data_IF_776252537636
#
_entry.id   IF_776252537636
#
_cell.length_a   1.000
_cell.length_b   1.000
_cell.length_c   1.000
_cell.angle_alpha   90.00
_cell.angle_beta   90.00
_cell.angle_gamma   90.00
#
_symmetry.space_group_name_H-M   'P 1'
#
loop_
_entity.id
_entity.type
_entity.pdbx_description
1 polymer ?
#
# COMPACT_ATOMS: atom_id res chain seq x y z
N UNK A 1 5.80 -18.40 16.19
CA UNK A 1 6.25 -19.33 16.49
C UNK A 1 7.71 -19.18 17.28
N UNK A 2 8.78 -19.60 18.31
CA UNK A 2 9.81 -18.97 19.16
C UNK A 2 10.70 -20.36 19.41
N UNK A 3 11.30 -20.73 18.89
CA UNK A 3 12.51 -21.71 18.97
C UNK A 3 12.86 -22.42 17.56
N UNK A 4 13.62 -23.50 17.57
CA UNK A 4 13.85 -23.79 16.43
C UNK A 4 12.79 -24.09 15.57
N UNK A 5 13.44 -22.85 14.52
CA UNK A 5 11.78 -23.21 13.60
C UNK A 5 12.13 -23.37 12.19
N UNK A 6 11.68 -24.37 11.05
CA UNK A 6 11.99 -24.36 10.14
C UNK A 6 11.14 -24.16 9.04
N UNK A 7 11.28 -23.69 7.56
CA UNK A 7 9.96 -23.55 6.86
C UNK A 7 10.75 -24.72 5.99
N UNK A 8 9.65 -25.44 5.42
CA UNK A 8 9.75 -26.47 4.32
C UNK A 8 8.67 -26.27 3.08
N UNK A 9 9.19 -26.10 2.07
CA UNK A 9 8.34 -25.36 0.96
C UNK A 9 7.88 -26.64 0.14
N UNK A 10 8.37 -27.77 0.09
CA UNK A 10 7.86 -28.96 -0.83
C UNK A 10 6.59 -29.98 0.20
N UNK A 11 6.54 -29.35 1.40
CA UNK A 11 5.72 -29.68 1.99
C UNK A 11 4.63 -28.69 2.39
N UNK A 12 4.56 -27.24 1.94
CA UNK A 12 3.79 -26.40 2.12
C UNK A 12 4.06 -26.18 3.97
N UNK A 13 4.86 -26.79 4.77
CA UNK A 13 4.50 -26.51 6.12
C UNK A 13 5.39 -25.59 6.63
N UNK A 14 5.62 -24.63 8.10
CA UNK A 14 6.26 -24.46 9.06
C UNK A 14 6.38 -25.37 10.23
N UNK A 15 7.82 -25.68 10.29
CA UNK A 15 7.86 -26.97 11.80
C UNK A 15 8.12 -25.93 12.65
N UNK A 16 7.71 -26.17 13.74
CA UNK A 16 8.76 -25.37 15.41
C UNK A 16 8.86 -26.79 15.83
N UNK A 17 10.38 -26.98 16.53
CA UNK A 17 10.92 -27.88 17.48
C UNK A 17 10.91 -27.70 18.55
N UNK A 18 10.40 -28.08 19.67
CA UNK A 18 10.56 -27.99 20.99
C UNK A 18 11.25 -28.77 21.75
N UNK A 19 12.73 -28.00 21.91
CA UNK A 19 13.70 -28.70 23.15
C UNK A 19 13.34 -29.25 24.71
N UNK A 20 14.10 -30.55 25.05
CA UNK A 20 13.30 -30.72 26.28
C UNK A 20 14.31 -29.77 27.41
N UNK A 21 13.59 -28.79 27.84
CA UNK A 21 14.24 -27.71 29.03
C UNK A 21 13.44 -28.20 30.26
N UNK A 22 14.51 -28.73 31.65
CA UNK A 22 13.75 -29.80 32.61
C UNK A 22 13.08 -28.66 33.36
N UNK A 23 12.32 -27.45 33.52
CA UNK A 23 11.35 -26.91 34.34
C UNK A 23 10.43 -26.36 33.30
N UNK A 24 9.73 -26.23 32.06
CA UNK A 24 8.71 -25.38 31.37
C UNK A 24 8.36 -26.07 31.11
N UNK A 25 8.70 -27.61 30.45
CA UNK A 25 7.50 -28.38 29.73
C UNK A 25 6.09 -28.43 30.43
N UNK A 26 6.01 -28.19 31.43
CA UNK A 26 4.48 -29.18 32.34
C UNK A 26 3.63 -28.15 32.27
N UNK A 27 3.74 -27.05 32.09
CA UNK A 27 2.92 -25.60 32.36
C UNK A 27 2.08 -25.46 30.88
N UNK A 28 2.67 -25.59 29.53
CA UNK A 28 2.30 -25.47 28.69
C UNK A 28 1.61 -27.04 28.74
N UNK A 29 1.97 -27.96 28.41
CA UNK A 29 0.72 -29.16 28.18
C UNK A 29 -0.48 -29.56 28.85
N UNK A 30 -0.67 -28.76 30.32
CA UNK A 30 -2.30 -28.31 30.85
C UNK A 30 -3.21 -28.07 30.01
N UNK A 31 -2.41 -27.39 28.96
CA UNK A 31 -3.33 -26.60 27.76
C UNK A 31 -4.10 -27.12 26.82
N UNK A 32 -3.44 -28.56 26.24
CA UNK A 32 -3.49 -29.02 24.86
C UNK A 32 -4.12 -30.62 24.42
N UNK A 33 -4.77 -30.86 24.06
CA UNK A 33 -5.39 -32.04 23.49
C UNK A 33 -4.85 -32.82 22.78
N UNK A 34 -4.34 -33.63 23.32
CA UNK A 34 -3.60 -35.04 22.21
C UNK A 34 -4.12 -35.56 21.36
N UNK A 35 -3.41 -35.51 20.25
CA UNK A 35 -3.71 -36.64 19.11
C UNK A 35 -2.82 -37.20 19.42
N UNK A 36 -3.05 -38.92 19.90
CA UNK A 36 -2.29 -40.19 19.31
C UNK A 36 -2.38 -40.89 18.40
N UNK A 37 -1.26 -41.07 17.77
CA UNK A 37 -0.89 -41.47 16.86
C UNK A 37 0.44 -42.11 16.60
N UNK A 38 0.94 -43.07 16.18
CA UNK A 38 2.24 -43.67 16.72
C UNK A 38 3.33 -43.51 15.44
N UNK A 39 4.85 -43.18 15.88
CA UNK A 39 6.11 -43.35 15.60
C UNK A 39 6.63 -43.03 14.23
N UNK A 40 6.60 -41.65 14.06
CA UNK A 40 7.75 -41.09 13.97
C UNK A 40 7.80 -39.43 14.43
N UNK A 41 8.34 -38.81 15.17
CA UNK A 41 8.65 -37.66 15.88
C UNK A 41 6.68 -36.95 16.46
N UNK A 42 6.61 -37.44 16.85
CA UNK A 42 5.48 -36.99 18.02
C UNK A 42 4.80 -35.47 17.25
N UNK A 43 3.81 -35.42 16.54
CA UNK A 43 2.62 -34.34 15.96
C UNK A 43 2.29 -33.72 17.75
N UNK A 44 2.79 -32.56 18.21
CA UNK A 44 1.91 -31.60 18.99
C UNK A 44 0.86 -30.94 19.08
N UNK A 45 1.12 -30.50 17.85
CA UNK A 45 -0.04 -29.30 17.40
C UNK A 45 0.08 -28.99 16.09
N UNK A 46 -1.12 -29.16 15.12
CA UNK A 46 -1.42 -29.34 14.04
C UNK A 46 -2.38 -28.08 13.59
N UNK A 47 -1.83 -26.77 13.04
CA UNK A 47 -3.32 -25.73 13.07
C UNK A 47 -2.72 -25.06 11.08
N UNK A 48 -3.72 -24.72 10.50
CA UNK A 48 -4.12 -24.69 9.31
C UNK A 48 -4.08 -23.18 8.89
N UNK A 49 -3.09 -22.49 8.23
CA UNK A 49 -3.35 -20.67 7.93
C UNK A 49 -2.73 -20.49 6.26
N UNK A 50 -3.62 -19.33 6.59
CA UNK A 50 -3.38 -18.62 4.67
C UNK A 50 -2.97 -17.53 5.41
N UNK A 51 -1.80 -17.18 5.03
CA UNK A 51 -0.92 -16.02 5.75
C UNK A 51 -1.20 -14.49 5.25
N UNK A 52 -2.60 -14.78 4.05
CA UNK A 52 -2.85 -13.35 3.65
C UNK A 52 -3.52 -12.20 4.40
N UNK A 53 -3.79 -10.81 4.70
CA UNK A 53 -3.90 -10.26 6.02
C UNK A 53 -5.60 -9.80 5.68
N UNK A 54 -6.62 -9.97 4.78
CA UNK A 54 -8.03 -10.14 5.36
C UNK A 54 -8.56 -10.89 5.09
N UNK A 55 -8.24 -11.76 6.70
CA UNK A 55 -8.68 -13.07 6.97
C UNK A 55 -10.53 -12.96 6.98
N UNK A 56 -11.02 -11.93 7.06
CA UNK A 56 -12.61 -11.79 7.02
C UNK A 56 -12.98 -11.58 5.70
N UNK A 57 -12.27 -12.09 4.12
CA UNK A 57 -12.93 -12.40 2.95
C UNK A 57 -12.79 -13.59 2.81
N UNK A 58 -13.66 -14.08 2.84
CA UNK A 58 -13.94 -15.81 2.39
C UNK A 58 -13.59 -15.80 0.92
N UNK A 59 -13.88 -15.15 -0.18
CA UNK A 59 -13.69 -15.14 -1.59
C UNK A 59 -12.22 -15.18 -2.25
N UNK A 60 -11.63 -14.13 -1.31
CA UNK A 60 -10.07 -13.98 -0.85
C UNK A 60 -9.09 -15.38 -0.83
N UNK A 61 -9.62 -15.40 0.75
CA UNK A 61 -9.16 -16.71 1.72
C UNK A 61 -9.12 -17.83 0.69
N UNK A 62 -10.16 -18.16 0.00
CA UNK A 62 -10.07 -19.51 -0.73
C UNK A 62 -9.22 -19.93 -1.76
N UNK A 63 -8.60 -18.47 -2.73
CA UNK A 63 -7.67 -18.12 -3.51
C UNK A 63 -6.38 -18.37 -3.00
N UNK A 64 -6.15 -18.02 -1.64
CA UNK A 64 -4.60 -18.13 -0.64
C UNK A 64 -4.20 -19.38 -0.62
N UNK A 65 -2.98 -19.79 -1.21
CA UNK A 65 -2.34 -21.09 -0.23
C UNK A 65 -2.43 -21.41 1.06
N UNK A 66 -2.33 -22.52 1.61
CA UNK A 66 -2.13 -22.91 2.67
C UNK A 66 -1.03 -23.52 3.39
N UNK A 67 -0.94 -23.16 4.20
CA UNK A 67 0.84 -23.96 5.16
C UNK A 67 -0.19 -24.42 6.29
N UNK A 68 0.48 -25.52 6.58
CA UNK A 68 0.46 -26.48 7.91
C UNK A 68 1.33 -25.52 8.91
N UNK A 69 1.40 -25.32 10.19
CA UNK A 69 1.71 -25.06 10.84
C UNK A 69 1.63 -26.33 11.98
N UNK A 70 3.45 -26.89 11.91
CA UNK A 70 3.07 -28.20 12.61
C UNK A 70 4.20 -28.03 13.60
N UNK A 71 3.90 -28.26 14.41
CA UNK A 71 4.72 -28.60 16.36
C UNK A 71 4.97 -30.05 16.77
N UNK A 72 6.61 -30.25 16.53
CA UNK A 72 7.44 -31.08 17.07
C UNK A 72 8.05 -31.31 18.07
N UNK A 73 8.03 -32.33 19.09
CA UNK A 73 8.89 -32.93 19.93
C UNK A 73 10.30 -32.88 19.28
N UNK A 74 11.32 -32.29 19.68
CA UNK A 74 12.72 -32.56 19.44
C UNK A 74 13.40 -34.18 19.64
N UNK A 75 13.29 -35.20 18.79
CA UNK A 75 13.84 -36.00 19.55
C UNK A 75 15.70 -36.45 18.82
N UNK A 76 16.19 -36.59 20.38
CA UNK A 76 17.47 -36.67 20.04
C UNK A 76 17.84 -37.70 19.15
N UNK A 77 18.32 -37.34 18.21
CA UNK A 77 18.80 -38.32 16.87
C UNK A 77 18.00 -38.24 15.49
N UNK A 78 17.28 -37.53 15.57
CA UNK A 78 16.31 -36.98 13.79
C UNK A 78 17.22 -35.87 13.78
N UNK A 79 18.42 -35.95 12.59
CA UNK A 79 18.71 -35.08 12.04
C UNK A 79 18.18 -34.49 11.10
N UNK A 80 16.90 -33.47 11.72
CA UNK A 80 16.53 -32.23 11.03
C UNK A 80 17.23 -31.65 10.21
N UNK A 81 17.12 -32.09 8.93
CA UNK A 81 18.53 -30.98 8.07
C UNK A 81 18.23 -29.55 7.49
N UNK A 82 19.04 -28.73 8.20
CA UNK A 82 19.00 -27.23 7.55
C UNK A 82 19.83 -27.00 6.78
N UNK A 83 19.28 -26.64 5.03
CA UNK A 83 20.32 -26.21 4.04
C UNK A 83 20.80 -24.81 4.67
N UNK A 84 19.78 -24.05 4.96
CA UNK A 84 20.28 -22.79 5.11
C UNK A 84 19.86 -22.14 6.28
N UNK A 85 20.86 -21.66 7.21
CA UNK A 85 20.69 -21.25 8.61
C UNK A 85 20.61 -19.33 8.80
N UNK A 86 19.93 -19.13 9.46
CA UNK A 86 19.08 -17.54 9.49
C UNK A 86 19.74 -17.69 11.38
N UNK A 87 20.01 -16.20 11.34
CA UNK A 87 20.01 -15.81 13.07
C UNK A 87 19.31 -14.65 13.66
N UNK A 88 18.66 -14.48 12.36
CA UNK A 88 17.08 -13.07 12.68
C UNK A 88 15.79 -14.16 12.56
N UNK A 89 14.66 -13.78 13.01
CA UNK A 89 13.36 -14.02 12.58
C UNK A 89 12.75 -14.10 11.23
N UNK A 90 11.92 -15.38 11.33
CA UNK A 90 11.34 -14.67 9.30
C UNK A 90 10.01 -14.39 9.92
N UNK A 91 9.77 -13.38 9.05
CA UNK A 91 7.95 -12.84 8.57
C UNK A 91 7.63 -13.72 7.46
N UNK A 92 6.78 -14.51 8.01
CA UNK A 92 6.10 -15.29 6.39
C UNK A 92 4.59 -14.57 5.89
N UNK A 93 4.38 -14.37 4.58
CA UNK A 93 2.80 -13.60 4.31
C UNK A 93 2.67 -13.89 2.81
N UNK A 94 1.82 -13.85 2.75
CA UNK A 94 1.28 -14.01 1.32
C UNK A 94 1.15 -12.65 0.51
N UNK A 95 1.66 -12.59 -0.67
CA UNK A 95 1.25 -11.50 -1.60
C UNK A 95 0.42 -11.93 -2.61
N UNK A 96 -0.53 -12.80 -2.54
CA UNK A 96 -1.42 -12.81 -3.45
C UNK A 96 -2.99 -12.31 -3.22
N UNK A 97 -3.78 -12.58 -3.23
CA UNK A 97 -5.37 -12.02 -3.03
C UNK A 97 -5.95 -11.13 -3.90
N UNK A 98 -5.74 -9.55 -3.91
CA UNK A 98 -5.52 -8.64 -4.88
C UNK A 98 -4.50 -7.70 -5.61
N UNK A 99 -3.62 -8.68 -5.59
CA UNK A 99 -1.97 -8.08 -5.88
C UNK A 99 -2.43 -7.54 -7.39
N UNK A 100 -1.54 -6.66 -7.73
CA UNK A 100 -1.62 -5.85 -8.84
C UNK A 100 -2.26 -4.32 -8.93
N UNK A 101 -3.08 -4.45 -7.76
CA UNK A 101 -4.06 -3.54 -7.43
C UNK A 101 -3.64 -2.76 -6.22
N UNK A 102 -3.13 -1.36 -6.70
CA UNK A 102 -2.32 -0.41 -5.81
C UNK A 102 -2.81 -0.05 -4.73
N UNK A 103 -4.13 0.21 -4.30
CA UNK A 103 -5.25 0.01 -2.79
C UNK A 103 -4.68 -0.76 -2.24
N UNK A 104 -4.94 -2.28 -2.10
CA UNK A 104 -4.96 -3.30 -1.47
C UNK A 104 -3.54 -3.92 -1.41
N UNK A 105 -2.56 -3.55 -2.26
CA UNK A 105 -0.75 -3.91 -2.29
C UNK A 105 -0.38 -2.82 -1.33
N UNK A 106 -0.63 -1.31 -0.91
CA UNK A 106 -0.32 -0.72 0.40
C UNK A 106 -1.63 -1.29 1.30
N UNK A 107 -2.51 -1.43 1.22
CA UNK A 107 -3.30 -1.61 2.45
C UNK A 107 -3.21 -2.83 3.30
N UNK A 108 -3.19 -3.95 2.06
CA UNK A 108 -3.59 -5.32 2.71
C UNK A 108 -2.34 -5.75 2.46
N UNK A 109 -0.89 -5.20 1.60
CA UNK A 109 0.74 -5.46 2.06
C UNK A 109 1.66 -4.81 2.53
N UNK A 110 1.90 -3.42 1.54
CA UNK A 110 3.23 -2.89 2.20
C UNK A 110 2.86 -1.76 3.70
N UNK A 111 1.55 -1.71 3.79
CA UNK A 111 1.69 -0.95 5.55
C UNK A 111 1.43 -1.91 6.39
N UNK A 112 0.28 -2.98 6.31
CA UNK A 112 0.73 -4.16 7.07
C UNK A 112 1.95 -5.03 7.56
N UNK A 113 3.14 -5.35 6.33
CA UNK A 113 4.70 -5.44 6.35
C UNK A 113 5.19 -4.03 7.06
N UNK A 114 4.93 -3.11 7.01
CA UNK A 114 5.28 -1.62 7.98
C UNK A 114 5.35 -2.02 9.40
N UNK A 115 3.71 -2.09 9.58
CA UNK A 115 3.20 -2.30 10.77
C UNK A 115 3.79 -3.95 11.87
N UNK A 116 4.02 -4.85 10.95
CA UNK A 116 4.29 -5.92 11.52
C UNK A 116 5.60 -6.22 11.82
N UNK A 117 6.87 -5.27 10.64
CA UNK A 117 7.95 -5.74 10.67
C UNK A 117 9.19 -4.48 11.50
N UNK A 118 8.44 -2.97 11.36
CA UNK A 118 9.32 -2.12 11.48
C UNK A 118 10.17 -2.03 12.90
N UNK A 119 9.75 -2.75 13.75
CA UNK A 119 10.64 -3.32 15.09
C UNK A 119 11.52 -3.69 15.18
N UNK A 120 12.24 -4.49 14.26
CA UNK A 120 12.92 -5.67 14.10
C UNK A 120 14.22 -4.76 13.47
N UNK A 121 14.14 -3.49 13.11
CA UNK A 121 15.17 -2.61 12.31
C UNK A 121 15.90 -3.46 11.50
N UNK A 122 15.01 -3.78 10.54
CA UNK A 122 15.44 -4.61 9.47
C UNK A 122 16.44 -6.41 9.83
N UNK A 123 16.63 -6.43 10.72
CA UNK A 123 17.38 -7.94 11.41
C UNK A 123 15.66 -8.77 11.16
N UNK A 124 15.13 -9.02 10.01
CA UNK A 124 14.27 -10.12 9.57
C UNK A 124 14.21 -10.74 7.95
N UNK A 125 14.08 -11.64 7.98
CA UNK A 125 13.98 -12.26 6.90
C UNK A 125 12.62 -12.51 6.36
N UNK A 126 12.09 -12.07 5.05
CA UNK A 126 10.71 -12.07 4.35
C UNK A 126 10.42 -13.46 3.58
N UNK A 127 9.75 -14.03 3.67
CA UNK A 127 9.20 -15.51 3.34
C UNK A 127 7.82 -15.22 2.66
N UNK A 128 7.88 -15.09 1.20
CA UNK A 128 7.00 -14.85 0.33
C UNK A 128 5.86 -15.88 -0.29
N UNK A 129 4.62 -16.36 0.25
CA UNK A 129 4.32 -17.35 -0.47
C UNK A 129 4.24 -17.82 -1.60
N UNK A 130 2.97 -16.89 -2.32
CA UNK A 130 2.74 -16.45 -3.55
C UNK A 130 3.87 -15.38 -4.44
N UNK A 131 4.79 -15.81 -4.31
CA UNK A 131 6.31 -14.79 -4.85
C UNK A 131 5.87 -14.54 -6.14
N UNK A 132 6.34 -12.44 -6.55
CA UNK A 132 6.17 -12.30 -8.02
C UNK A 132 7.04 -11.36 -8.54
N UNK A 133 8.46 -11.56 -9.02
CA UNK A 133 9.13 -11.15 -9.40
C UNK A 133 9.14 -9.58 -9.86
N UNK A 134 8.16 -9.24 -10.40
CA UNK A 134 7.53 -8.24 -11.22
C UNK A 134 6.62 -6.93 -9.31
N UNK A 135 6.85 -7.91 -8.66
CA UNK A 135 5.78 -6.99 -7.40
C UNK A 135 7.52 -6.58 -6.29
N UNK A 136 8.48 -7.41 -6.62
CA UNK A 136 9.58 -7.18 -6.03
C UNK A 136 10.27 -6.13 -6.25
N UNK A 137 10.03 -6.19 -7.66
CA UNK A 137 10.84 -5.35 -8.81
C UNK A 137 10.23 -3.69 -8.34
N UNK A 138 8.57 -3.56 -8.45
CA UNK A 138 7.94 -2.48 -7.94
C UNK A 138 8.26 -1.82 -6.06
N UNK A 139 8.36 -2.93 -5.73
CA UNK A 139 8.16 -2.20 -4.69
C UNK A 139 9.62 -2.66 -3.38
N UNK A 140 11.18 -2.72 -4.14
CA UNK A 140 12.13 -3.23 -4.08
C UNK A 140 12.73 -2.09 -2.84
N UNK A 141 12.25 -0.97 -3.33
CA UNK A 141 12.54 0.43 -2.63
C UNK A 141 11.67 0.85 -1.22
N UNK A 142 10.72 -0.19 -1.07
CA UNK A 142 10.13 -0.29 0.07
C UNK A 142 10.94 -1.36 1.09
N UNK A 143 10.70 -2.69 0.57
CA UNK A 143 10.87 -3.58 1.27
C UNK A 143 12.35 -3.53 1.90
N UNK A 144 13.47 -3.32 0.75
CA UNK A 144 15.22 -3.24 1.50
C UNK A 144 14.66 -1.99 2.17
N UNK A 145 14.04 -0.90 2.93
CA UNK A 145 13.71 -0.27 3.96
C UNK A 145 13.53 -1.05 5.23
N UNK A 146 12.83 -2.40 4.99
CA UNK A 146 12.03 -3.23 6.21
C UNK A 146 13.16 -4.48 6.59
N UNK A 147 13.76 -5.00 5.65
CA UNK A 147 14.74 -6.01 5.55
C UNK A 147 16.28 -5.80 5.16
N UNK A 148 17.31 -6.25 5.79
CA UNK A 148 18.53 -6.10 5.36
C UNK A 148 18.98 -7.53 4.41
N UNK A 149 18.48 -8.37 4.47
CA UNK A 149 17.88 -10.14 3.81
C UNK A 149 17.48 -9.91 2.40
N UNK A 150 17.99 -10.34 1.46
CA UNK A 150 16.82 -10.62 0.13
C UNK A 150 15.15 -11.45 0.58
N UNK A 151 14.46 -11.22 -0.07
CA UNK A 151 13.08 -11.68 0.13
C UNK A 151 13.17 -13.17 -0.34
N UNK A 152 12.76 -14.84 0.52
CA UNK A 152 12.75 -16.01 -0.11
C UNK A 152 11.44 -16.17 -0.63
N UNK A 153 11.83 -16.44 -2.13
CA UNK A 153 10.15 -17.10 -2.51
C UNK A 153 9.96 -18.53 -1.89
N UNK A 154 8.97 -18.33 -1.45
CA UNK A 154 8.61 -19.77 -0.39
C UNK A 154 8.30 -20.66 -1.60
N UNK A 155 7.43 -21.07 -2.51
CA UNK A 155 6.89 -22.05 -3.47
C UNK A 155 8.16 -22.27 -4.48
N UNK A 156 8.84 -21.05 -4.80
CA UNK A 156 10.33 -21.33 -5.49
C UNK A 156 11.52 -22.28 -5.01
N UNK A 157 11.82 -21.87 -3.41
CA UNK A 157 12.86 -22.38 -2.77
C UNK A 157 12.60 -23.84 -2.48
N UNK A 158 13.59 -24.70 -2.66
CA UNK A 158 12.83 -26.06 -2.29
C UNK A 158 13.76 -26.10 -0.66
N UNK A 159 14.49 -25.48 -0.48
CA UNK A 159 15.55 -25.52 0.27
C UNK A 159 14.93 -25.67 2.11
N UNK A 160 15.47 -25.86 3.09
CA UNK A 160 15.10 -26.24 4.48
C UNK A 160 15.92 -24.87 4.98
N UNK A 161 14.88 -23.53 5.12
CA UNK A 161 15.63 -22.59 6.48
C UNK A 161 15.30 -22.95 7.74
N UNK A 162 16.42 -22.46 8.36
CA UNK A 162 15.93 -22.61 9.98
C UNK A 162 16.20 -20.88 10.69
N UNK A 163 15.52 -20.67 11.03
CA UNK A 163 15.01 -19.34 11.89
C UNK A 163 14.82 -19.51 13.43
N UNK A 164 15.38 -18.73 14.69
CA UNK A 164 15.09 -18.76 15.93
C UNK A 164 13.73 -18.50 16.27
N UNK A 165 12.74 -17.75 15.48
CA UNK A 165 11.22 -17.56 15.28
C UNK A 165 11.17 -17.09 14.14
N UNK A 166 9.55 -17.14 14.28
CA UNK A 166 8.80 -17.25 12.52
C UNK A 166 7.60 -16.56 13.17
N UNK A 167 7.17 -15.59 11.95
CA UNK A 167 6.13 -14.38 12.15
C UNK A 167 5.11 -15.26 11.41
N UNK A 168 4.18 -15.68 11.15
CA UNK A 168 3.08 -15.97 9.75
C UNK A 168 1.94 -15.28 9.74
N UNK A 169 1.73 -14.72 8.76
CA UNK A 169 1.24 -13.73 8.44
C UNK A 169 1.08 -11.88 8.93
N UNK A 170 0.38 -11.00 8.55
CA UNK A 170 0.71 -9.67 8.70
C UNK A 170 -0.61 -9.20 9.75
N UNK A 171 -0.04 -8.11 10.50
CA UNK A 171 -1.07 -7.23 11.51
C UNK A 171 -1.68 -6.44 10.71
N UNK A 172 -3.12 -6.19 10.86
CA UNK A 172 -3.61 -4.54 10.31
C UNK A 172 -4.43 -4.18 11.12
N UNK A 173 -4.57 -3.05 11.23
CA UNK A 173 -5.21 -2.07 12.42
C UNK A 173 -6.57 -1.72 11.55
N UNK A 174 -6.39 -1.03 10.64
CA UNK A 174 -8.14 -0.37 9.93
C UNK A 174 -7.43 -0.25 8.42
N UNK A 175 -8.66 0.25 7.12
CA UNK A 175 -8.19 0.80 6.00
C UNK A 175 -7.05 2.23 6.14
N UNK A 176 -5.98 1.79 5.45
CA UNK A 176 -4.89 2.85 6.02
C UNK A 176 -4.58 3.41 6.95
N UNK A 177 -4.63 2.81 8.14
CA UNK A 177 -4.79 3.34 9.60
C UNK A 177 -3.27 2.77 10.28
N UNK A 178 -2.54 3.59 10.77
CA UNK A 178 -1.79 2.67 12.05
C UNK A 178 -1.91 3.48 13.29
N UNK A 179 -2.63 2.63 14.00
CA UNK A 179 -3.12 2.54 15.32
C UNK A 179 -1.98 2.66 16.44
N UNK A 180 -1.21 4.30 16.86
CA UNK A 180 -0.30 4.50 17.64
C UNK A 180 -0.08 3.43 18.99
N UNK A 181 -1.38 3.28 19.26
CA UNK A 181 -1.73 2.38 20.63
C UNK A 181 -1.49 1.03 20.54
N UNK A 182 -1.05 0.55 19.08
CA UNK A 182 -1.10 -1.23 18.80
C UNK A 182 0.58 -1.24 18.27
N UNK A 183 1.37 -0.12 17.78
CA UNK A 183 2.29 -0.20 17.76
C UNK A 183 3.70 -0.30 18.87
N UNK A 184 4.62 -1.01 18.63
CA UNK A 184 5.85 -0.61 19.22
C UNK A 184 6.53 0.85 19.10
N UNK A 185 6.45 1.38 20.16
CA UNK A 185 7.37 2.52 19.80
C UNK A 185 6.01 3.65 19.38
N UNK A 186 5.01 3.56 19.80
CA UNK A 186 3.93 4.32 19.16
C UNK A 186 3.89 5.21 18.34
N UNK A 187 4.35 4.46 17.05
CA UNK A 187 4.39 4.76 15.71
C UNK A 187 3.06 5.21 15.24
N UNK A 188 2.86 6.21 14.78
CA UNK A 188 1.68 6.44 13.87
C UNK A 188 1.49 6.23 12.07
N UNK A 189 0.79 7.09 11.22
CA UNK A 189 0.55 7.16 9.80
C UNK A 189 2.01 7.99 9.34
N UNK A 190 2.04 9.19 10.03
CA UNK A 190 3.18 10.32 9.87
C UNK A 190 4.62 9.41 9.90
N UNK A 191 4.98 8.70 10.92
CA UNK A 191 6.05 7.76 10.73
C UNK A 191 6.06 6.90 9.48
N UNK A 192 5.13 6.03 9.16
CA UNK A 192 4.96 5.72 7.80
C UNK A 192 5.64 6.40 6.94
N UNK A 193 4.66 7.19 6.58
CA UNK A 193 5.25 8.86 5.42
C UNK A 193 6.45 8.88 5.64
N UNK A 194 7.38 8.70 6.69
CA UNK A 194 8.50 8.97 7.00
C UNK A 194 9.56 8.68 6.53
N UNK A 195 8.74 6.88 6.20
CA UNK A 195 9.55 5.50 6.55
C UNK A 195 9.18 6.01 4.66
N UNK A 196 8.27 6.19 3.97
CA UNK A 196 8.20 6.04 2.53
C UNK A 196 8.93 7.76 2.06
N UNK A 197 9.27 7.85 3.25
CA UNK A 197 10.40 9.27 2.50
C UNK A 197 11.46 8.93 2.32
N UNK A 198 12.28 8.15 3.12
CA UNK A 198 13.41 7.23 3.11
C UNK A 198 13.49 6.38 2.41
N UNK A 199 12.49 5.56 1.83
CA UNK A 199 12.19 4.87 0.78
C UNK A 199 12.85 4.94 -0.35
N UNK A 200 12.90 6.32 -1.14
CA UNK A 200 12.38 7.17 -2.27
C UNK A 200 13.51 7.90 -2.52
N UNK A 201 13.87 8.87 -1.31
CA UNK A 201 14.61 9.97 -1.34
C UNK A 201 15.91 9.73 -2.10
N UNK A 202 17.05 8.37 -2.10
CA UNK A 202 17.96 8.42 -2.42
C UNK A 202 18.02 8.07 -4.12
N UNK A 203 16.70 7.13 -4.66
CA UNK A 203 16.40 6.98 -6.51
C UNK A 203 16.29 8.44 -6.54
N UNK A 204 15.48 9.35 -6.01
CA UNK A 204 15.35 10.76 -6.68
C UNK A 204 16.82 11.45 -6.91
N UNK A 205 17.16 11.71 -5.75
CA UNK A 205 18.79 12.15 -5.75
C UNK A 205 19.94 11.24 -6.89
N UNK A 206 19.58 10.36 -7.08
CA UNK A 206 20.92 9.31 -8.13
C UNK A 206 19.94 9.88 -9.82
N UNK A 207 18.42 9.83 -9.81
CA UNK A 207 17.95 10.30 -11.09
C UNK A 207 17.70 11.61 -11.57
N UNK A 208 17.59 12.95 -10.55
CA UNK A 208 17.82 13.96 -11.06
C UNK A 208 18.68 13.81 -12.15
N UNK A 209 18.37 14.83 -12.99
CA UNK A 209 19.03 15.56 -14.62
C UNK A 209 19.84 16.52 -14.33
N UNK A 210 20.93 16.07 -15.07
CA UNK A 210 22.06 17.40 -14.56
C UNK A 210 21.83 18.70 -14.72
N UNK A 211 20.55 18.82 -15.97
CA UNK A 211 19.43 20.29 -15.85
C UNK A 211 19.34 20.71 -14.59
N UNK A 212 18.21 19.80 -14.18
CA UNK A 212 17.49 20.48 -12.47
C UNK A 212 18.49 20.65 -11.52
N UNK A 213 19.88 19.90 -10.94
CA UNK A 213 20.66 19.75 -10.35
C UNK A 213 21.49 21.30 -10.68
N UNK A 214 21.91 21.42 -11.74
CA UNK A 214 22.45 22.95 -12.48
C UNK A 214 21.66 23.73 -12.27
N UNK A 215 19.94 23.83 -12.15
CA UNK A 215 19.25 25.07 -12.00
C UNK A 215 19.30 25.58 -10.64
N UNK A 216 18.80 24.49 -9.37
CA UNK A 216 18.99 24.33 -7.95
C UNK A 216 20.52 25.38 -7.81
N UNK A 217 21.55 24.62 -8.18
CA UNK A 217 22.96 25.13 -8.03
C UNK A 217 23.02 26.67 -8.28
N UNK A 218 22.33 27.15 -9.14
CA UNK A 218 22.52 28.62 -10.10
C UNK A 218 21.55 29.53 -8.96
N UNK A 219 20.39 28.80 -8.19
CA UNK A 219 19.34 29.79 -7.57
C UNK A 219 20.16 30.06 -6.47
N UNK A 220 20.79 28.72 -6.19
CA UNK A 220 21.51 29.27 -4.66
C UNK A 220 22.61 30.12 -4.58
N UNK A 221 22.93 30.27 -5.87
CA UNK A 221 24.09 30.83 -6.07
C UNK A 221 23.83 32.26 -6.61
N UNK A 222 22.99 32.52 -7.16
CA UNK A 222 22.10 33.90 -7.30
C UNK A 222 22.21 34.87 -6.42
N UNK A 223 22.37 34.65 -5.00
CA UNK A 223 21.97 35.36 -3.70
C UNK A 223 23.83 36.27 -3.82
N UNK A 224 24.39 35.83 -4.50
CA UNK A 224 25.37 36.81 -3.91
C UNK A 224 26.34 37.54 -4.76
N UNK A 225 26.27 38.12 -6.25
CA UNK A 225 27.00 38.58 -7.23
C UNK A 225 25.94 39.59 -8.34
N UNK A 226 26.27 40.99 -8.46
CA UNK A 226 25.48 41.66 -9.45
C UNK A 226 25.78 41.51 -10.92
N UNK A 227 24.57 41.83 -11.73
CA UNK A 227 24.54 41.44 -13.43
C UNK A 227 25.30 41.96 -14.21
N UNK A 228 26.16 41.46 -14.99
CA UNK A 228 26.67 41.96 -16.57
C UNK A 228 26.41 41.46 -17.45
N UNK A 229 25.91 41.75 -18.49
CA UNK A 229 25.84 40.98 -19.95
C UNK A 229 24.54 40.14 -20.73
N UNK A 230 24.35 41.25 -21.38
CA UNK A 230 22.94 40.72 -22.47
C UNK A 230 23.33 39.69 -23.40
N UNK A 231 22.40 38.45 -23.13
CA UNK A 231 22.26 37.98 -23.82
C UNK A 231 21.17 36.88 -24.04
N UNK A 232 19.91 36.95 -24.87
CA UNK A 232 18.63 36.07 -24.81
C UNK A 232 17.99 36.38 -24.09
N UNK A 233 16.75 37.28 -24.08
CA UNK A 233 15.95 37.78 -23.03
C UNK A 233 14.55 37.49 -22.90
N UNK A 234 14.31 36.44 -23.26
CA UNK A 234 12.59 35.92 -24.20
C UNK A 234 12.82 34.60 -22.77
N UNK A 235 12.22 34.22 -21.80
CA UNK A 235 11.70 32.88 -21.29
C UNK A 235 12.50 32.93 -19.64
N UNK A 236 13.22 33.80 -19.06
CA UNK A 236 13.56 33.40 -18.10
C UNK A 236 12.73 33.92 -17.14
N UNK A 237 12.47 34.82 -17.30
CA UNK A 237 11.35 35.18 -16.48
C UNK A 237 9.93 34.48 -16.35
N UNK A 238 9.06 34.17 -17.33
CA UNK A 238 8.11 33.29 -17.47
C UNK A 238 8.25 32.18 -17.04
N UNK A 239 9.37 31.61 -17.01
CA UNK A 239 9.70 30.10 -16.48
C UNK A 239 9.56 30.26 -14.88
N UNK A 240 10.46 31.61 -14.27
CA UNK A 240 10.47 31.53 -12.96
C UNK A 240 9.33 32.13 -12.38
N UNK A 241 8.50 32.27 -13.11
CA UNK A 241 7.17 32.95 -12.14
C UNK A 241 6.12 31.48 -12.65
N UNK A 242 6.29 30.62 -13.75
CA UNK A 242 5.43 29.63 -13.59
C UNK A 242 6.09 28.47 -12.46
N UNK A 243 7.50 28.93 -11.71
CA UNK A 243 7.70 27.40 -11.12
C UNK A 243 7.70 28.40 -9.50
N UNK A 244 6.76 29.35 -9.55
CA UNK A 244 6.00 29.87 -8.44
C UNK A 244 5.19 29.19 -8.19
N UNK A 245 3.97 28.44 -9.01
CA UNK A 245 2.89 28.79 -8.67
C UNK A 245 2.49 27.30 -8.45
N UNK A 246 1.48 27.04 -7.40
CA UNK A 246 1.21 25.80 -6.66
C UNK A 246 1.14 24.75 -7.65
N UNK A 247 1.98 23.80 -7.50
CA UNK A 247 1.42 22.51 -8.60
C UNK A 247 -0.03 21.56 -8.05
N UNK A 248 -1.10 21.09 -8.81
CA UNK A 248 -1.87 20.41 -9.03
C UNK A 248 -1.53 18.99 -9.90
N UNK A 249 -1.86 17.90 -9.35
CA UNK A 249 -1.89 16.95 -9.88
C UNK A 249 -3.41 16.52 -10.01
N UNK A 250 -3.68 16.19 -11.29
CA UNK A 250 -4.76 15.18 -11.82
C UNK A 250 -4.57 14.10 -11.41
N UNK A 251 -5.30 12.67 -10.93
CA UNK A 251 -5.21 11.87 -10.93
C UNK A 251 -5.98 11.08 -12.34
N UNK A 252 -5.68 11.08 -13.07
CA UNK A 252 -6.49 10.43 -14.41
C UNK A 252 -6.51 8.56 -14.58
N UNK A 253 -7.96 8.49 -14.82
CA UNK A 253 -7.95 7.18 -15.13
C UNK A 253 -9.02 6.96 -16.35
N UNK A 254 -8.91 5.63 -16.83
CA UNK A 254 -9.80 5.31 -18.35
C UNK A 254 -10.12 4.40 -17.85
N UNK A 255 -11.60 4.18 -18.67
CA UNK A 255 -12.61 3.23 -18.09
C UNK A 255 -13.91 3.77 -17.40
N UNK A 256 -13.69 3.31 -16.49
CA UNK A 256 -14.91 3.25 -15.69
C UNK A 256 -14.22 4.33 -14.25
N UNK A 257 -15.51 5.36 -14.27
CA UNK A 257 -15.48 6.35 -13.37
C UNK A 257 -13.84 7.58 -14.06
N UNK A 258 -14.17 7.45 -14.95
CA UNK A 258 -13.24 8.21 -15.80
C UNK A 258 -14.20 9.95 -15.93
N UNK A 259 -13.24 11.08 -15.75
CA UNK A 259 -13.67 12.51 -16.43
C UNK A 259 -13.68 12.44 -17.56
N UNK A 260 -15.01 12.64 -17.84
CA UNK A 260 -15.12 13.07 -19.25
C UNK A 260 -14.96 14.55 -19.63
N UNK A 261 -14.70 15.32 -18.86
CA UNK A 261 -14.46 16.55 -19.10
C UNK A 261 -13.23 17.42 -18.36
N UNK A 262 -11.97 16.17 -18.37
CA UNK A 262 -10.74 16.48 -17.57
C UNK A 262 -10.24 17.90 -18.13
N UNK A 263 -10.41 17.82 -19.65
CA UNK A 263 -9.70 19.39 -20.19
C UNK A 263 -10.18 20.90 -19.93
N UNK A 264 -11.10 20.06 -19.33
CA UNK A 264 -12.11 21.69 -18.35
C UNK A 264 -11.58 22.15 -17.02
N UNK A 265 -11.47 20.71 -16.78
CA UNK A 265 -10.65 20.80 -14.84
C UNK A 265 -9.00 21.39 -14.94
N UNK A 266 -8.42 20.88 -15.61
CA UNK A 266 -7.18 21.18 -16.45
C UNK A 266 -7.56 22.90 -16.79
N UNK A 267 -7.99 23.18 -17.65
CA UNK A 267 -8.25 25.10 -17.80
C UNK A 267 -8.75 25.87 -16.75
N UNK A 268 -9.82 24.93 -16.02
CA UNK A 268 -9.88 25.93 -14.25
C UNK A 268 -9.10 25.83 -13.24
N UNK A 269 -8.19 24.77 -13.04
CA UNK A 269 -7.02 24.95 -12.28
C UNK A 269 -6.01 25.74 -12.72
N UNK A 270 -5.48 25.94 -14.36
CA UNK A 270 -4.90 26.82 -14.80
C UNK A 270 -5.14 28.13 -14.59
N UNK A 271 -6.31 28.45 -14.71
CA UNK A 271 -7.21 30.16 -14.57
C UNK A 271 -6.86 30.80 -12.94
N UNK A 272 -7.79 29.70 -12.44
CA UNK A 272 -7.43 29.73 -10.53
C UNK A 272 -5.69 30.01 -10.45
N UNK A 273 -4.86 29.55 -11.00
CA UNK A 273 -3.75 29.68 -11.10
C UNK A 273 -2.45 28.91 -10.58
N UNK A 274 -3.25 27.57 -10.51
CA UNK A 274 -2.33 26.29 -10.73
C UNK A 274 -1.54 26.18 -11.74
N UNK A 275 0.06 25.59 -11.43
CA UNK A 275 0.72 24.41 -12.56
C UNK A 275 -0.07 23.29 -12.50
N UNK A 276 -1.01 22.67 -13.47
CA UNK A 276 -1.47 21.36 -13.59
C UNK A 276 -0.40 20.37 -14.13
N UNK A 277 -0.63 19.03 -13.92
CA UNK A 277 0.26 18.09 -14.47
C UNK A 277 -0.84 16.94 -14.42
N UNK A 278 -1.19 16.37 -15.47
CA UNK A 278 -1.92 15.38 -15.53
C UNK A 278 -1.15 13.79 -15.41
N UNK A 279 -1.41 12.88 -14.28
CA UNK A 279 -0.61 11.61 -14.25
C UNK A 279 -1.73 10.83 -14.75
N UNK A 280 -1.55 9.72 -15.62
CA UNK A 280 -2.28 8.53 -15.63
C UNK A 280 -1.06 7.29 -15.67
N UNK A 281 -1.52 6.74 -14.05
CA UNK A 281 -1.23 5.92 -13.39
C UNK A 281 -1.33 4.74 -13.84
N UNK A 282 -0.97 3.59 -14.42
CA UNK A 282 -0.76 2.20 -14.88
C UNK A 282 -0.33 1.10 -13.89
N UNK A 283 -0.68 -0.17 -14.10
CA UNK A 283 0.37 -1.24 -13.13
C UNK A 283 1.65 -1.39 -13.21
N UNK A 284 2.53 -0.80 -14.38
CA UNK A 284 4.01 -0.60 -14.09
C UNK A 284 4.31 0.53 -13.85
N UNK A 285 3.39 2.02 -13.59
CA UNK A 285 4.51 3.12 -13.27
C UNK A 285 4.80 2.99 -12.02
N UNK A 286 6.43 3.50 -12.33
CA UNK A 286 7.33 3.81 -11.10
C UNK A 286 6.67 4.77 -10.31
N UNK A 287 6.98 3.75 -8.88
CA UNK A 287 6.94 4.51 -7.68
C UNK A 287 7.44 5.64 -7.22
N UNK A 288 8.74 5.57 -8.01
CA UNK A 288 9.32 6.84 -6.89
C UNK A 288 9.29 7.99 -7.77
N UNK A 289 9.06 7.57 -9.23
CA UNK A 289 8.67 8.80 -10.27
C UNK A 289 7.13 9.98 -9.71
N UNK A 290 6.19 8.41 -9.05
CA UNK A 290 4.76 9.00 -8.69
C UNK A 290 5.36 9.67 -7.21
N UNK A 291 5.98 8.95 -6.49
CA UNK A 291 6.71 9.27 -4.98
C UNK A 291 7.07 11.17 -5.23
N UNK A 292 7.94 11.16 -6.25
CA UNK A 292 8.14 12.55 -6.66
C UNK A 292 7.44 13.44 -6.66
N UNK A 293 6.86 13.23 -8.18
CA UNK A 293 5.58 14.31 -8.63
C UNK A 293 4.69 15.04 -7.21
N UNK A 294 4.23 13.61 -6.66
CA UNK A 294 3.33 13.95 -5.22
C UNK A 294 3.70 14.44 -4.07
N UNK A 295 4.77 14.69 -3.63
CA UNK A 295 5.69 14.99 -2.91
C UNK A 295 6.34 16.47 -3.31
N UNK A 296 6.15 17.28 -4.14
CA UNK A 296 6.20 17.71 -4.62
C UNK A 296 5.24 19.05 -5.34
N UNK A 297 4.16 18.69 -4.58
CA UNK A 297 2.80 18.91 -5.37
C UNK A 297 1.54 19.20 -3.45
N UNK A 298 1.53 20.34 -4.06
CA UNK A 298 0.36 21.34 -3.06
C UNK A 298 -1.16 20.44 -3.01
N UNK A 299 -1.36 20.39 -4.12
CA UNK A 299 -2.90 19.70 -4.35
C UNK A 299 -2.84 17.94 -5.38
N UNK A 300 -3.60 17.34 -4.78
CA UNK A 300 -3.88 16.00 -5.83
C UNK A 300 -5.44 16.07 -5.82
N UNK A 301 -5.99 16.15 -6.97
CA UNK A 301 -7.13 15.32 -7.45
C UNK A 301 -7.63 14.27 -7.88
N UNK A 302 -8.64 13.64 -7.63
CA UNK A 302 -9.28 12.55 -8.96
C UNK A 302 -10.29 11.67 -8.10
N UNK A 303 -10.91 11.17 -9.15
CA UNK A 303 -12.27 10.08 -9.14
C UNK A 303 -11.89 8.76 -7.91
N UNK A 304 -12.59 8.67 -6.89
CA UNK A 304 -12.72 7.42 -6.15
C UNK A 304 -11.89 6.15 -6.52
N UNK A 305 -11.08 5.76 -6.80
CA UNK A 305 -10.59 4.61 -6.81
C UNK A 305 -8.42 4.33 -6.53
N UNK A 306 -8.75 3.07 -6.79
CA UNK A 306 -7.21 2.85 -6.38
C UNK A 306 -6.06 3.37 -6.48
N UNK A 307 -6.05 3.84 -7.72
CA UNK A 307 -5.13 5.28 -8.15
C UNK A 307 -5.03 6.04 -7.28
N UNK A 308 -6.05 6.73 -5.89
CA UNK A 308 -5.72 7.95 -5.05
C UNK A 308 -4.83 7.16 -3.96
N UNK A 309 -4.64 6.13 -3.76
CA UNK A 309 -3.69 5.25 -2.70
C UNK A 309 -2.66 6.30 -2.77
N UNK A 310 -2.41 6.65 -3.91
CA UNK A 310 -0.92 7.70 -3.73
C UNK A 310 -1.38 8.97 -3.37
N UNK A 311 -2.28 9.31 -2.81
CA UNK A 311 -2.38 10.55 -1.56
C UNK A 311 -1.57 10.29 -0.29
N UNK A 312 -1.00 8.83 0.02
CA UNK A 312 0.19 8.64 0.47
C UNK A 312 1.41 9.31 0.85
N UNK A 313 1.48 9.72 -0.70
CA UNK A 313 2.89 10.34 -1.09
C UNK A 313 2.87 11.94 -1.12
N UNK A 314 1.50 12.74 -0.90
CA UNK A 314 1.41 14.07 -0.87
C UNK A 314 2.27 13.91 0.76
N UNK A 315 2.82 15.27 0.73
CA UNK A 315 3.34 15.74 1.95
C UNK A 315 2.07 16.22 2.98
N UNK A 316 2.18 16.02 4.49
CA UNK A 316 1.42 16.76 5.32
C UNK A 316 0.92 18.21 5.01
N UNK A 317 0.02 18.52 5.06
CA UNK A 317 -0.48 20.17 4.59
C UNK A 317 -0.91 19.86 3.39
N UNK A 318 -0.42 19.69 2.52
CA UNK A 318 -1.32 19.04 0.95
C UNK A 318 -2.41 19.23 1.02
N UNK A 319 -3.31 19.09 -0.04
CA UNK A 319 -4.94 19.29 -0.53
C UNK A 319 -5.09 18.34 -1.38
N UNK A 320 -5.93 16.74 -0.54
CA UNK A 320 -6.06 15.78 -1.76
C UNK A 320 -7.95 16.17 -1.85
N UNK A 321 -8.27 16.09 -2.84
CA UNK A 321 -9.39 16.34 -3.45
C UNK A 321 -10.12 15.17 -3.91
N UNK A 322 -10.58 14.43 -3.37
CA UNK A 322 -11.84 12.93 -3.89
C UNK A 322 -12.82 13.20 -4.78
N UNK A 323 -13.26 13.53 -6.19
CA UNK A 323 -14.36 13.51 -6.12
C UNK A 323 -14.86 12.09 -6.44
N UNK A 324 -16.47 11.90 -5.47
CA UNK A 324 -16.91 11.24 -4.88
C UNK A 324 -18.23 10.78 -6.07
N UNK A 325 -17.94 9.64 -6.50
CA UNK A 325 -18.99 9.00 -7.22
C UNK A 325 -20.49 8.86 -6.54
N UNK A 326 -21.68 8.55 -7.19
CA UNK A 326 -22.67 7.98 -6.53
C UNK A 326 -22.52 7.07 -6.04
N UNK A 327 -23.38 6.62 -4.64
CA UNK A 327 -23.13 5.67 -3.96
C UNK A 327 -21.86 4.70 -3.46
N UNK A 328 -20.64 5.80 -3.50
CA UNK A 328 -19.48 5.70 -2.77
C UNK A 328 -19.13 5.99 -1.70
N UNK A 329 -20.20 7.16 -0.99
CA UNK A 329 -20.21 7.88 0.27
C UNK A 329 -19.06 7.14 1.43
N UNK A 330 -19.82 6.10 2.20
CA UNK A 330 -19.03 5.59 3.01
C UNK A 330 -17.88 4.72 2.63
N UNK A 331 -17.51 3.98 1.54
CA UNK A 331 -16.00 3.53 0.88
C UNK A 331 -15.26 4.75 0.54
N UNK A 332 -15.97 6.09 0.10
CA UNK A 332 -14.93 7.08 -0.35
C UNK A 332 -14.55 7.85 1.11
N UNK A 333 -15.02 7.53 2.18
CA UNK A 333 -14.75 8.12 3.73
C UNK A 333 -13.85 7.38 4.35
N UNK A 334 -13.88 6.05 4.15
CA UNK A 334 -13.32 4.79 4.94
C UNK A 334 -12.23 4.81 4.49
N UNK A 335 -11.80 4.19 2.90
CA UNK A 335 -10.94 4.26 2.25
C UNK A 335 -9.46 5.30 2.20
N UNK A 336 -10.16 6.64 2.29
CA UNK A 336 -9.30 7.79 1.77
C UNK A 336 -9.91 9.12 2.58
N UNK A 337 -10.68 9.00 2.71
CA UNK A 337 -11.24 10.37 3.74
C UNK A 337 -10.57 10.49 5.32
N UNK A 338 -11.15 9.88 5.84
CA UNK A 338 -10.70 9.46 7.24
C UNK A 338 -9.03 9.18 6.93
N UNK A 339 -8.47 8.61 6.36
CA UNK A 339 -6.70 8.28 6.46
C UNK A 339 -6.19 9.57 5.91
N UNK A 340 -6.59 10.35 5.08
CA UNK A 340 -5.93 11.44 4.59
C UNK A 340 -6.04 12.49 5.81
N UNK A 341 -7.00 12.22 6.90
CA UNK A 341 -7.01 13.58 7.72
C UNK A 341 -6.16 13.13 8.90
N UNK A 342 -5.71 12.30 8.96
CA UNK A 342 -4.87 10.93 10.07
C UNK A 342 -3.40 11.02 9.45
N UNK A 343 -3.04 11.39 8.06
CA UNK A 343 -2.07 11.93 7.17
C UNK A 343 -1.62 13.27 7.52
N UNK A 344 -2.23 13.84 8.24
CA UNK A 344 -2.18 15.08 7.62
C UNK A 344 -2.38 16.32 6.88
N UNK A 345 -3.48 15.65 5.90
CA UNK A 345 -3.86 16.30 4.12
C UNK A 345 -4.85 17.20 4.97
N UNK A 346 -5.19 18.23 4.22
CA UNK A 346 -6.50 18.80 3.85
C UNK A 346 -7.61 18.11 3.03
N UNK A 347 -8.50 17.08 3.24
CA UNK A 347 -9.35 16.50 2.65
C UNK A 347 -9.96 17.02 2.39
N UNK A 348 -10.91 16.98 0.99
CA UNK A 348 -11.72 17.45 0.64
C UNK A 348 -12.53 16.29 -0.36
N UNK A 349 -13.98 16.10 0.09
CA UNK A 349 -14.77 14.87 -0.73
C UNK A 349 -15.99 16.03 -1.32
N UNK A 350 -15.61 15.80 -2.66
CA UNK A 350 -16.19 16.44 -3.82
C UNK A 350 -17.54 15.69 -4.41
N UNK A 351 -18.92 15.87 -3.54
CA UNK A 351 -19.72 14.78 -3.78
C UNK A 351 -20.68 15.51 -4.97
N UNK A 352 -20.50 14.41 -6.40
CA UNK A 352 -21.14 15.04 -7.17
C UNK A 352 -22.36 14.44 -7.05
N UNK A 353 -23.57 15.20 -8.24
CA UNK A 353 -24.56 15.00 -8.34
C UNK A 353 -25.14 14.23 -8.86
N UNK A 354 -26.53 13.48 -9.52
CA UNK A 354 -26.54 12.62 -10.58
C UNK A 354 -26.67 13.16 -11.87
N UNK A 355 -26.81 14.41 -11.93
CA UNK A 355 -26.38 15.34 -13.47
C UNK A 355 -25.19 14.92 -13.82
N UNK A 356 -24.18 14.98 -13.02
CA UNK A 356 -22.93 14.65 -13.50
C UNK A 356 -22.39 13.41 -13.18
N UNK A 357 -23.53 12.48 -13.60
CA UNK A 357 -23.14 11.10 -13.34
C UNK A 357 -23.23 10.10 -14.82
N UNK A 358 -22.80 9.63 -15.55
CA UNK A 358 -23.13 8.91 -17.13
C UNK A 358 -24.36 8.29 -16.13
N UNK A 359 -24.72 7.56 -15.27
CA UNK A 359 -25.92 6.53 -14.77
C UNK A 359 -27.32 7.60 -14.92
N UNK A 360 -26.89 9.01 -15.20
CA UNK A 360 -27.89 10.00 -15.32
C UNK A 360 -28.94 9.62 -16.88
N UNK A 361 -28.22 9.11 -17.67
CA UNK A 361 -28.85 8.72 -19.17
C UNK A 361 -28.95 7.65 -19.51
N UNK A 362 -28.71 6.38 -17.93
CA UNK A 362 -29.02 5.05 -17.95
C UNK A 362 -30.53 4.86 -17.13
N UNK A 363 -30.51 5.60 -16.57
CA UNK A 363 -31.52 5.31 -15.51
C UNK A 363 -32.65 6.38 -15.81
N UNK A 364 -33.95 5.82 -15.18
CA UNK A 364 -34.65 7.07 -15.16
C UNK A 364 -34.94 7.85 -13.99
N UNK A 365 -35.25 8.95 -14.33
CA UNK A 365 -34.89 9.85 -12.87
C UNK A 365 -35.69 9.93 -11.61
N UNK A 366 -36.36 8.60 -11.55
CA UNK A 366 -36.70 8.39 -10.54
C UNK A 366 -36.41 7.30 -9.60
N UNK A 367 -35.69 6.38 -10.46
CA UNK A 367 -34.90 5.13 -10.20
C UNK A 367 -33.56 5.58 -8.69
N UNK A 368 -34.14 4.37 -7.94
CA UNK A 368 -32.96 4.27 -6.39
C UNK A 368 -31.63 4.65 -6.99
N UNK A 369 -31.04 4.02 -8.30
CA UNK A 369 -29.93 4.69 -8.37
C UNK A 369 -29.22 5.46 -8.01
N UNK A 370 -30.20 6.59 -8.55
CA UNK A 370 -29.96 8.01 -8.83
C UNK A 370 -30.65 8.50 -7.78
N UNK A 371 -31.82 8.57 -7.16
CA UNK A 371 -32.60 9.10 -6.04
C UNK A 371 -32.02 8.98 -4.62
N UNK A 372 -31.88 7.25 -4.56
CA UNK A 372 -30.99 6.49 -3.24
C UNK A 372 -30.52 5.54 -3.26
N UNK A 373 -29.48 6.43 -3.19
CA UNK A 373 -27.89 5.03 -3.59
C UNK A 373 -27.83 4.36 -2.60
N UNK A 374 -27.77 4.85 -1.35
CA UNK A 374 -28.55 3.41 0.06
C UNK A 374 -29.16 2.78 0.11
N UNK A 375 -30.35 2.88 -0.74
CA UNK A 375 -30.85 1.63 -0.79
C UNK A 375 -30.15 0.37 -1.88
N UNK A 376 -30.03 0.81 -2.74
CA UNK A 376 -29.00 -0.32 -3.23
C UNK A 376 -27.83 -0.73 -2.97
N UNK A 377 -26.99 -0.25 -2.20
CA UNK A 377 -26.24 -0.52 -1.32
C UNK A 377 -26.28 -1.42 -0.51
N UNK A 378 -27.73 -1.42 0.31
CA UNK A 378 -27.96 -2.49 1.12
C UNK A 378 -28.51 -3.65 0.72
N UNK A 379 -28.20 -4.03 -0.61
CA UNK A 379 -28.40 -5.13 -1.82
C UNK A 379 -26.97 -6.07 -1.75
N UNK A 380 -25.72 -5.07 -1.07
CA UNK A 380 -24.62 -5.75 -0.63
C UNK A 380 -23.58 -5.41 -1.41
N UNK A 381 -22.32 -5.33 -1.56
CA UNK A 381 -21.21 -5.32 -2.34
C UNK A 381 -21.08 -5.18 -3.59
N UNK A 382 -21.50 -6.01 -4.20
CA UNK A 382 -21.42 -7.00 -5.53
C UNK A 382 -22.08 -5.92 -6.35
N UNK A 383 -23.20 -5.66 -5.59
CA UNK A 383 -23.80 -4.73 -6.63
C UNK A 383 -23.62 -2.55 -6.33
N UNK A 384 -23.02 -2.66 -5.62
CA UNK A 384 -22.53 -1.23 -5.18
C UNK A 384 -21.19 -1.01 -6.32
N UNK A 385 -20.53 -2.07 -6.33
CA UNK A 385 -19.33 -2.49 -7.15
C UNK A 385 -20.05 -2.38 -8.77
N UNK A 386 -20.58 -3.15 -9.14
CA UNK A 386 -20.95 -3.24 -10.72
C UNK A 386 -21.95 -1.97 -10.75
N UNK A 387 -22.76 -1.14 -10.18
CA UNK A 387 -23.17 -0.20 -10.83
C UNK A 387 -22.29 1.44 -10.47
N UNK A 388 -21.82 1.41 -9.31
CA UNK A 388 -21.28 2.96 -9.22
C UNK A 388 -19.71 2.27 -9.13
N UNK A 389 -19.36 1.61 -9.39
CA UNK A 389 -17.93 1.50 -9.64
C UNK A 389 -17.55 1.08 -10.51
N UNK A 390 -18.06 0.18 -11.47
CA UNK A 390 -17.80 -0.69 -12.91
C UNK A 390 -18.51 0.54 -13.94
N UNK A 391 -19.66 1.28 -13.58
CA UNK A 391 -20.54 1.40 -14.84
C UNK A 391 -20.89 3.27 -15.10
N UNK A 392 -19.89 3.92 -14.01
CA UNK A 392 -20.06 5.10 -14.07
C UNK A 392 -19.53 5.69 -14.20
N UNK A 393 -19.09 6.96 -15.14
CA UNK A 393 -17.91 8.14 -15.65
C UNK A 393 -18.35 9.17 -14.67
N UNK A 394 -17.78 10.30 -14.58
CA UNK A 394 -18.19 11.56 -13.99
C UNK A 394 -17.90 12.79 -15.21
N UNK A 395 -18.88 14.15 -15.12
CA UNK A 395 -18.93 15.15 -15.57
C UNK A 395 -19.07 15.90 -14.84
N UNK A 396 -18.07 16.88 -14.30
CA UNK A 396 -17.67 17.30 -13.28
C UNK A 396 -18.45 18.84 -13.56
N UNK A 397 -19.24 19.49 -12.75
CA UNK A 397 -19.98 20.61 -12.81
C UNK A 397 -18.44 21.73 -12.47
N UNK A 398 -17.82 22.24 -13.50
CA UNK A 398 -17.24 23.18 -12.97
C UNK A 398 -17.59 24.63 -12.04
N UNK A 399 -19.27 25.02 -12.37
CA UNK A 399 -19.25 26.33 -11.69
C UNK A 399 -19.32 25.73 -10.08
N UNK A 400 -19.57 24.93 -9.86
CA UNK A 400 -19.39 24.08 -8.34
C UNK A 400 -18.00 23.80 -8.01
N UNK A 401 -17.25 23.33 -8.92
CA UNK A 401 -16.03 22.79 -8.34
C UNK A 401 -15.21 23.95 -8.01
N UNK A 402 -15.36 25.08 -8.87
CA UNK A 402 -14.62 26.30 -8.83
C UNK A 402 -14.66 26.48 -7.32
N UNK A 403 -15.70 26.44 -6.69
CA UNK A 403 -16.32 27.11 -5.05
C UNK A 403 -15.51 26.15 -4.43
#
# INVERSE_FOLDING_TARGET
>A
MKGDVRTHSPSSSVFLYLSKQPGGFDEFISSVHRVAGGHDDEELQHEKIRPYTRKWENIVMDKIDQLDLIVKKDTMGAHHRCDVWHDVPALLFSTGGYTGNLYHEFNDGILPLYITSQHFKKEVVFIILEYHHWWFTKYENIVSRLSNYPPIDFSGDNRTHCFPEAIVGLKIHDEFTVDPSLMKGNKSILDFRHFLDSAYQYRIKGSMPDKERGIQLKLNQSASVPASGQLMNINKNDQKHQLKKPKLVIISRSGSRALVNEDCLVTLAEEVGFRVEVSRPGRTTDLANMYHLLNESEVMVGVHGAALTHFLFLKPGSVFIQVIPLGTDSPAEACFGKPARELGLKYIGYKILPRESSLYNEYDKGDPVLTNPKTVNKKGWQYTKEIYLERQNVSLDMTRFHK
#
